data_IF_819484340652
#
_entry.id   IF_819484340652
#
_cell.length_a   1.000
_cell.length_b   1.000
_cell.length_c   1.000
_cell.angle_alpha   90.00
_cell.angle_beta   90.00
_cell.angle_gamma   90.00
#
_symmetry.space_group_name_H-M   'P 1'
#
loop_
_entity.id
_entity.type
_entity.pdbx_description
1 polymer ?
#
# COMPACT_ATOMS: atom_id res chain seq x y z
N UNK A 1 -4.38 -8.80 12.13
CA UNK A 1 -3.68 -9.64 10.70
C UNK A 1 -3.09 -9.15 9.65
N UNK A 2 -1.98 -8.96 8.91
CA UNK A 2 -1.46 -8.84 8.00
C UNK A 2 -1.89 -9.56 7.18
N UNK A 3 -1.81 -9.15 5.64
CA UNK A 3 -2.35 -9.63 4.37
C UNK A 3 -1.78 -11.14 3.86
N UNK A 4 -0.11 -11.10 4.32
CA UNK A 4 0.09 -12.56 3.95
C UNK A 4 -0.33 -13.42 5.37
N UNK A 5 -0.65 -12.73 6.78
CA UNK A 5 -1.16 -14.11 7.36
C UNK A 5 -2.93 -14.35 6.81
N UNK A 6 -3.38 -13.36 6.29
CA UNK A 6 -4.78 -14.12 5.68
C UNK A 6 -4.46 -14.43 4.82
N UNK A 7 -3.14 -14.12 3.68
CA UNK A 7 -3.03 -15.38 2.70
C UNK A 7 -2.84 -16.63 3.15
N UNK A 8 -1.98 -17.15 4.27
CA UNK A 8 -1.76 -18.21 4.67
C UNK A 8 -2.91 -19.05 5.54
N UNK A 9 -3.68 -18.12 6.17
CA UNK A 9 -4.92 -19.02 6.44
C UNK A 9 -6.29 -18.79 6.28
N UNK A 10 -6.52 -18.33 5.39
CA UNK A 10 -7.65 -18.11 4.29
C UNK A 10 -7.47 -18.55 2.79
N UNK A 11 -6.13 -18.48 2.65
CA UNK A 11 -5.84 -18.85 0.82
C UNK A 11 -5.94 -17.54 0.32
N UNK A 12 -5.74 -18.05 -1.35
CA UNK A 12 -5.89 -16.85 -2.54
C UNK A 12 -6.69 -16.05 -2.11
N UNK A 13 -7.22 -15.11 -2.58
CA UNK A 13 -7.97 -13.74 -2.45
C UNK A 13 -9.31 -14.17 -3.97
N UNK A 14 -10.43 -14.14 -3.41
CA UNK A 14 -10.91 -13.62 -4.75
C UNK A 14 -10.99 -12.72 -5.33
N UNK A 15 -11.54 -12.67 -6.83
CA UNK A 15 -11.10 -10.92 -7.99
C UNK A 15 -12.11 -9.94 -6.83
N UNK A 16 -13.11 -10.38 -6.26
CA UNK A 16 -14.01 -9.45 -5.29
C UNK A 16 -13.11 -9.20 -4.39
N UNK A 17 -12.36 -9.89 -3.70
CA UNK A 17 -11.39 -9.14 -2.42
C UNK A 17 -10.38 -8.55 -2.94
N UNK A 18 -9.73 -9.06 -4.27
CA UNK A 18 -8.88 -7.69 -4.86
C UNK A 18 -9.29 -6.57 -4.83
N UNK A 19 -10.31 -6.79 -5.40
CA UNK A 19 -11.30 -5.42 -5.91
C UNK A 19 -11.28 -4.80 -4.53
N UNK A 20 -11.62 -5.25 -3.92
CA UNK A 20 -11.37 -4.39 -2.05
C UNK A 20 -10.61 -4.25 -1.45
N UNK A 21 -9.48 -5.15 -1.46
CA UNK A 21 -7.79 -4.60 -1.33
C UNK A 21 -7.79 -2.95 -2.26
N UNK A 22 -7.77 -3.12 -3.23
CA UNK A 22 -7.40 -1.98 -4.20
C UNK A 22 -8.12 -0.90 -3.68
N UNK A 23 -9.60 -0.69 -3.42
CA UNK A 23 -10.30 0.47 -3.37
C UNK A 23 -10.12 0.57 -1.62
N UNK A 24 -9.53 0.05 -0.67
CA UNK A 24 -8.93 0.30 0.73
C UNK A 24 -7.62 0.87 0.18
N UNK A 25 -6.51 0.38 -0.72
CA UNK A 25 -4.99 0.58 -0.49
C UNK A 25 -5.05 1.81 -1.48
N UNK A 26 -5.28 1.51 -2.52
CA UNK A 26 -4.98 3.01 -3.75
C UNK A 26 -5.19 4.48 -2.89
N UNK A 27 -6.27 4.70 -2.35
CA UNK A 27 -6.46 5.70 -1.70
C UNK A 27 -5.50 6.51 -1.11
N UNK A 28 -5.00 5.26 -0.13
CA UNK A 28 -3.87 5.69 0.65
C UNK A 28 -2.58 6.19 -0.44
N UNK A 29 -2.60 5.29 -0.89
CA UNK A 29 -1.12 5.38 -1.85
C UNK A 29 -1.22 7.05 -2.56
N UNK A 30 -2.13 7.03 -3.36
CA UNK A 30 -2.59 8.56 -3.89
C UNK A 30 -2.39 9.60 -2.37
N UNK A 31 -2.48 9.56 -1.75
CA UNK A 31 -2.36 10.70 -0.55
C UNK A 31 -1.16 10.94 -0.43
N UNK A 32 -0.76 9.67 -0.25
CA UNK A 32 0.55 9.87 -0.22
C UNK A 32 1.44 10.54 -1.18
N UNK A 33 1.10 9.73 -2.51
CA UNK A 33 1.91 10.40 -3.85
C UNK A 33 1.89 11.92 -3.83
N UNK A 34 0.27 12.03 -3.95
CA UNK A 34 0.08 13.90 -3.80
C UNK A 34 0.68 14.79 -2.71
N UNK A 35 1.47 13.99 -1.62
CA UNK A 35 2.23 14.99 -0.74
C UNK A 35 3.73 14.84 -0.90
N UNK A 36 4.09 14.04 -2.48
CA UNK A 36 5.61 13.54 -2.57
C UNK A 36 6.18 12.36 -1.78
N UNK A 37 5.17 11.78 -1.22
CA UNK A 37 6.04 10.83 -0.55
C UNK A 37 5.55 9.54 -1.19
N UNK A 38 6.88 8.58 -0.79
CA UNK A 38 6.40 7.19 -1.62
C UNK A 38 6.51 5.87 -0.55
N UNK A 39 5.94 5.05 -0.51
CA UNK A 39 5.57 4.18 0.56
C UNK A 39 7.19 3.28 0.41
N UNK A 40 7.69 2.86 -0.77
CA UNK A 40 8.69 2.23 -0.92
C UNK A 40 8.52 0.65 -0.87
N UNK A 41 7.96 0.15 -0.08
CA UNK A 41 7.01 -1.05 0.69
C UNK A 41 6.13 -1.39 0.51
N UNK A 42 5.86 -1.44 -0.57
CA UNK A 42 3.91 -2.17 -0.98
C UNK A 42 4.01 -3.71 -0.97
N UNK A 43 3.90 -4.25 0.46
CA UNK A 43 3.77 -5.82 0.39
C UNK A 43 3.02 -6.54 1.38
N UNK A 44 2.37 -7.78 0.91
CA UNK A 44 1.44 -7.72 1.93
C UNK A 44 1.46 -8.16 3.43
N UNK A 45 2.58 -8.11 4.32
CA UNK A 45 3.07 -8.08 5.49
C UNK A 45 2.86 -6.21 5.83
N UNK A 46 2.88 -5.61 5.19
CA UNK A 46 2.37 -4.01 5.05
C UNK A 46 1.38 -3.38 4.89
N UNK A 47 0.26 -4.81 4.86
CA UNK A 47 -1.33 -4.13 4.93
C UNK A 47 -2.24 -5.06 5.77
N UNK A 48 -2.45 -4.41 6.86
CA UNK A 48 -3.14 -4.63 7.62
C UNK A 48 -4.76 -4.86 7.36
N UNK A 49 -5.54 -6.06 7.96
CA UNK A 49 -7.07 -6.33 7.69
C UNK A 49 -7.72 -5.92 8.90
N UNK A 50 -8.22 -4.93 8.91
CA UNK A 50 -8.76 -4.03 10.26
C UNK A 50 -10.66 -3.60 10.07
N UNK A 51 -11.19 -4.00 10.77
CA UNK A 51 -12.87 -4.42 10.82
C UNK A 51 -13.26 -4.18 9.24
N UNK A 52 -13.02 -5.43 8.51
CA UNK A 52 -13.50 -5.57 6.96
C UNK A 52 -12.79 -4.81 6.02
N UNK A 53 -11.61 -3.66 6.46
CA UNK A 53 -11.16 -2.92 5.48
C UNK A 53 -9.85 -3.58 5.57
N UNK A 54 -9.08 -2.30 4.47
CA UNK A 54 -7.54 -2.76 4.78
C UNK A 54 -6.94 -1.78 4.99
N UNK A 55 -5.74 -1.90 5.22
CA UNK A 55 -4.98 -0.13 5.58
C UNK A 55 -3.53 -0.51 5.36
N UNK A 56 -2.73 0.24 4.98
CA UNK A 56 -1.53 0.04 4.95
C UNK A 56 -1.32 0.66 6.22
N UNK A 57 0.74 -0.32 6.74
CA UNK A 57 1.22 0.18 7.96
C UNK A 57 2.27 0.62 7.38
N UNK A 58 3.45 1.76 8.14
CA UNK A 58 3.82 2.63 7.49
C UNK A 58 5.39 2.48 7.93
N UNK A 59 5.83 2.61 6.12
CA UNK A 59 7.45 3.24 6.46
C UNK A 59 7.99 3.73 5.21
N UNK A 60 6.93 5.16 5.42
CA UNK A 60 7.47 6.25 4.36
C UNK A 60 8.83 6.53 3.97
N UNK A 61 9.35 6.52 2.94
CA UNK A 61 10.87 6.78 2.52
C UNK A 61 10.58 8.15 2.58
N UNK A 62 11.56 8.96 3.06
CA UNK A 62 11.01 10.61 2.95
C UNK A 62 12.86 10.95 2.24
N UNK A 63 13.87 10.02 2.01
CA UNK A 63 14.92 10.13 1.35
C UNK A 63 14.78 10.53 -0.22
N UNK A 64 13.21 10.97 -0.71
CA UNK A 64 12.92 11.25 -2.08
C UNK A 64 13.16 12.20 -2.40
N UNK A 65 12.74 12.99 -1.16
CA UNK A 65 12.43 14.96 -1.10
C UNK A 65 14.00 15.26 -1.38
N UNK A 66 15.28 14.02 -2.13
CA UNK A 66 17.02 14.73 -2.85
C UNK A 66 16.30 14.95 -3.79
N UNK A 67 16.80 16.45 -4.43
CA UNK A 67 16.86 16.93 -5.50
C UNK A 67 17.05 15.96 -6.60
N UNK A 68 17.59 14.88 -6.45
CA UNK A 68 18.36 14.16 -7.30
C UNK A 68 17.40 13.07 -8.62
N UNK A 69 15.79 12.89 -7.99
CA UNK A 69 15.38 12.11 -8.22
C UNK A 69 14.01 12.69 -9.28
N UNK A 70 13.93 14.07 -9.38
CA UNK A 70 13.42 14.55 -10.79
C UNK A 70 13.16 13.69 -11.90
N UNK A 71 12.44 12.63 -12.62
CA UNK A 71 12.64 12.28 -13.63
C UNK A 71 12.00 13.64 -14.71
N UNK A 72 13.55 13.26 -15.44
CA UNK A 72 12.90 14.59 -16.28
C UNK A 72 11.65 13.98 -17.47
N UNK A 73 10.63 15.31 -17.76
CA UNK A 73 9.60 14.96 -18.85
C UNK A 73 8.39 14.39 -18.12
N UNK A 74 7.74 15.56 -16.98
CA UNK A 74 6.05 15.62 -17.23
C UNK A 74 6.00 17.03 -17.69
#
# INVERSE_FOLDING_TARGET
MNLAEVLQVEGVLSEAQIWRLFRDVLPILKLLHDRNLIHGDIQPKNILRHQGSFVLIDRIDNSINSPEYVAPEQ
#
